data_IF_738769865817
#
_entry.id   IF_738769865817
#
_cell.length_a   1.000
_cell.length_b   1.000
_cell.length_c   1.000
_cell.angle_alpha   90.00
_cell.angle_beta   90.00
_cell.angle_gamma   90.00
#
_symmetry.space_group_name_H-M   'P 1'
#
loop_
_entity.id
_entity.type
_entity.pdbx_description
1 polymer ?
#
# COMPACT_ATOMS: atom_id res chain seq x y z
N UNK A 1 33.01 -16.66 11.52
CA UNK A 1 31.41 -17.15 12.04
C UNK A 1 30.67 -15.93 10.80
N UNK A 2 31.34 -15.00 10.09
CA UNK A 2 30.54 -14.34 9.00
C UNK A 2 30.04 -15.01 7.57
N UNK A 3 30.70 -16.40 7.31
CA UNK A 3 30.18 -17.67 6.36
C UNK A 3 28.68 -17.91 6.58
N UNK A 4 28.03 -18.36 7.29
CA UNK A 4 26.68 -18.90 8.09
C UNK A 4 25.58 -17.51 7.34
N UNK A 5 26.01 -16.44 7.61
CA UNK A 5 24.90 -15.52 7.49
C UNK A 5 24.83 -15.17 6.12
N UNK A 6 25.79 -14.93 5.17
CA UNK A 6 25.94 -14.86 3.76
C UNK A 6 24.96 -16.01 2.70
N UNK A 7 24.93 -17.27 3.28
CA UNK A 7 23.83 -18.45 3.35
C UNK A 7 22.85 -18.48 2.71
N UNK A 8 22.12 -17.54 3.73
CA UNK A 8 20.64 -16.94 4.13
C UNK A 8 20.89 -16.05 3.60
N UNK A 9 21.21 -14.67 3.65
CA UNK A 9 21.07 -13.44 2.83
C UNK A 9 20.90 -14.09 0.85
N UNK A 10 21.66 -15.16 0.36
CA UNK A 10 21.72 -15.34 -0.62
C UNK A 10 20.28 -15.96 -1.17
N UNK A 11 19.96 -17.24 -0.61
CA UNK A 11 18.82 -18.31 -0.96
C UNK A 11 17.73 -16.89 -0.66
N UNK A 12 17.83 -15.56 0.44
CA UNK A 12 16.53 -14.89 0.55
C UNK A 12 16.56 -13.82 -0.55
N UNK A 13 18.05 -13.14 -1.04
CA UNK A 13 17.95 -12.63 -2.23
C UNK A 13 17.51 -13.21 -3.45
N UNK A 14 17.75 -14.51 -3.42
CA UNK A 14 17.55 -15.25 -4.74
C UNK A 14 15.87 -15.55 -4.62
N UNK A 15 14.99 -16.40 -3.62
CA UNK A 15 13.70 -15.96 -3.97
C UNK A 15 12.95 -14.67 -3.89
N UNK A 16 13.01 -13.63 -3.82
CA UNK A 16 13.11 -11.99 -3.95
C UNK A 16 12.91 -12.28 -5.58
N UNK A 17 13.86 -12.28 -6.33
CA UNK A 17 14.43 -12.32 -7.27
C UNK A 17 13.38 -12.76 -8.32
N UNK A 18 13.19 -14.01 -7.54
CA UNK A 18 12.15 -15.02 -8.35
C UNK A 18 10.77 -14.72 -8.07
N UNK A 19 10.17 -13.67 -7.06
CA UNK A 19 8.86 -13.01 -6.75
C UNK A 19 8.44 -12.05 -7.83
N UNK A 20 9.77 -11.34 -8.54
CA UNK A 20 9.88 -9.68 -8.64
C UNK A 20 10.37 -10.38 -10.18
N UNK A 21 10.86 -11.11 -10.94
CA UNK A 21 11.15 -11.08 -12.33
C UNK A 21 10.26 -10.92 -13.62
N UNK A 22 10.28 -10.50 -14.34
CA UNK A 22 9.88 -10.23 -15.86
C UNK A 22 8.56 -10.83 -16.53
N UNK A 23 7.73 -11.27 -16.08
CA UNK A 23 6.70 -11.72 -16.29
C UNK A 23 5.15 -11.37 -16.06
N UNK A 24 5.55 -10.78 -14.78
CA UNK A 24 4.04 -10.19 -14.14
C UNK A 24 3.37 -8.82 -14.21
N UNK A 25 4.46 -8.07 -13.92
CA UNK A 25 4.48 -6.40 -13.87
C UNK A 25 3.25 -6.03 -14.80
N UNK A 26 3.10 -6.73 -16.02
CA UNK A 26 2.28 -6.03 -17.05
C UNK A 26 0.30 -6.98 -16.21
N UNK A 27 0.89 -7.91 -15.76
CA UNK A 27 -0.40 -8.72 -15.33
C UNK A 27 -0.78 -8.63 -13.82
N UNK A 28 0.52 -7.86 -13.11
CA UNK A 28 0.30 -7.26 -11.91
C UNK A 28 -0.61 -5.86 -11.43
N UNK A 29 -0.63 -4.75 -12.79
CA UNK A 29 -1.23 -4.04 -13.02
C UNK A 29 -2.71 -3.76 -13.50
N UNK A 30 -2.80 -5.10 -14.38
CA UNK A 30 -4.26 -5.76 -14.60
C UNK A 30 -5.05 -6.00 -13.83
N UNK A 31 -3.96 -7.07 -12.68
CA UNK A 31 -4.87 -7.91 -11.47
C UNK A 31 -5.23 -6.88 -10.47
N UNK A 32 -4.68 -6.21 -9.96
CA UNK A 32 -4.67 -5.15 -9.16
C UNK A 32 -6.22 -3.85 -9.25
N UNK A 33 -5.77 -3.35 -10.99
CA UNK A 33 -6.83 -2.78 -11.19
C UNK A 33 -8.22 -3.39 -11.30
N UNK A 34 -8.48 -4.85 -11.82
CA UNK A 34 -9.59 -5.10 -11.86
C UNK A 34 -10.09 -5.94 -10.18
N UNK A 35 -9.25 -6.37 -9.36
CA UNK A 35 -9.54 -6.41 -7.83
C UNK A 35 -9.89 -5.27 -7.49
N UNK A 36 -9.20 -3.86 -7.90
CA UNK A 36 -10.14 -3.10 -7.10
C UNK A 36 -11.60 -2.57 -7.99
N UNK A 37 -11.26 -2.54 -8.92
CA UNK A 37 -13.30 -2.72 -9.50
C UNK A 37 -13.95 -3.63 -9.10
N UNK A 38 -13.78 -4.81 -8.93
CA UNK A 38 -14.35 -6.02 -8.59
C UNK A 38 -14.98 -5.36 -6.95
N UNK A 39 -14.33 -5.18 -5.83
CA UNK A 39 -14.00 -4.78 -4.88
C UNK A 39 -14.83 -3.32 -4.28
N UNK A 40 -14.84 -2.60 -5.27
CA UNK A 40 -15.61 -1.28 -5.00
C UNK A 40 -16.97 -1.30 -5.27
N UNK A 41 -17.03 -2.70 -6.83
CA UNK A 41 -18.39 -3.04 -6.96
C UNK A 41 -19.38 -3.88 -5.56
N UNK A 42 -18.42 -5.06 -4.81
CA UNK A 42 -18.90 -5.69 -4.24
C UNK A 42 -19.22 -4.77 -2.75
N UNK A 43 -18.59 -3.40 -2.54
CA UNK A 43 -18.80 -2.79 -1.26
C UNK A 43 -20.09 -2.20 -1.56
N UNK A 44 -20.55 -1.24 -2.75
CA UNK A 44 -21.17 -0.82 -3.16
C UNK A 44 -22.42 -1.55 -2.92
N UNK A 45 -22.70 -2.97 -3.32
CA UNK A 45 -23.73 -4.02 -3.00
C UNK A 45 -23.48 -4.61 -1.85
N UNK A 46 -23.03 -4.51 -0.71
CA UNK A 46 -22.86 -4.99 0.50
C UNK A 46 -23.83 -4.09 0.93
N UNK A 47 -23.61 -2.49 1.14
CA UNK A 47 -24.01 -1.66 1.33
C UNK A 47 -25.51 -1.48 1.32
N UNK A 48 -26.03 -2.15 0.09
CA UNK A 48 -27.27 -2.36 -0.17
C UNK A 48 -27.66 -3.91 0.75
N UNK A 49 -27.51 -4.19 1.65
CA UNK A 49 -27.70 -5.57 2.20
C UNK A 49 -27.47 -4.80 3.82
N UNK A 50 -28.70 -5.50 4.50
CA UNK A 50 -28.77 -4.81 6.06
C UNK A 50 -28.32 -5.60 7.02
N UNK A 51 -27.01 -6.00 6.67
CA UNK A 51 -26.01 -7.09 7.52
C UNK A 51 -24.82 -5.77 8.43
N UNK A 52 -25.42 -6.16 9.81
CA UNK A 52 -24.20 -5.82 10.84
C UNK A 52 -23.10 -6.08 10.37
N UNK A 53 -22.08 -5.54 9.35
CA UNK A 53 -20.33 -5.55 9.10
C UNK A 53 -19.42 -4.44 9.27
N UNK A 54 -18.37 -4.57 9.59
CA UNK A 54 -17.32 -3.96 9.30
C UNK A 54 -16.93 -3.33 8.05
N UNK A 55 -16.91 -1.96 7.21
CA UNK A 55 -16.56 -1.44 6.37
C UNK A 55 -15.12 -1.15 6.28
N UNK A 56 -14.46 -1.49 7.84
CA UNK A 56 -13.50 -0.79 7.40
C UNK A 56 -12.11 -1.40 6.61
N UNK A 57 -12.00 -3.17 6.46
CA UNK A 57 -11.11 -3.86 6.16
C UNK A 57 -11.14 -3.60 4.26
N UNK A 58 -12.64 -3.52 3.88
CA UNK A 58 -12.62 -3.51 2.48
C UNK A 58 -12.04 -2.05 2.27
N UNK A 59 -11.99 -1.26 3.07
CA UNK A 59 -11.59 0.41 2.32
C UNK A 59 -10.48 0.67 2.33
N UNK A 60 -9.55 0.14 3.60
CA UNK A 60 -8.55 -0.26 3.60
C UNK A 60 -7.84 -0.84 2.51
N UNK A 61 -8.42 -2.09 2.23
CA UNK A 61 -7.98 -2.67 0.81
C UNK A 61 -7.96 -1.91 -0.23
N UNK A 62 -9.09 -1.39 -0.66
CA UNK A 62 -9.10 -0.64 -1.58
C UNK A 62 -8.36 0.47 -1.72
N UNK A 63 -7.77 1.56 -0.57
CA UNK A 63 -7.01 2.24 -0.90
C UNK A 63 -5.58 1.93 -0.44
N UNK A 64 -5.36 0.53 -0.49
CA UNK A 64 -3.62 -0.06 -0.55
C UNK A 64 -3.58 -0.32 -1.75
N UNK A 65 -4.55 -0.97 -3.00
CA UNK A 65 -4.53 -1.20 -4.09
C UNK A 65 -4.24 0.37 -4.93
N UNK A 66 -4.74 1.32 -4.59
CA UNK A 66 -4.95 2.60 -5.50
C UNK A 66 -3.35 3.27 -4.54
N UNK A 67 -3.17 3.14 -3.28
CA UNK A 67 -1.56 3.46 -3.27
C UNK A 67 -0.37 2.34 -4.12
N UNK A 68 -0.93 1.45 -4.15
CA UNK A 68 0.31 0.58 -4.94
C UNK A 68 0.62 0.47 -6.66
N UNK A 69 -0.60 1.50 -6.94
CA UNK A 69 -0.43 1.46 -8.82
C UNK A 69 -0.24 2.57 -8.60
N UNK A 70 -0.43 3.60 -7.53
CA UNK A 70 0.36 5.11 -7.40
C UNK A 70 1.84 4.77 -7.59
N UNK A 71 2.61 4.03 -6.58
CA UNK A 71 3.83 3.46 -6.70
C UNK A 71 4.73 2.57 -7.55
N UNK A 72 3.55 1.70 -8.49
CA UNK A 72 4.36 1.43 -9.72
C UNK A 72 4.15 2.57 -10.71
N UNK A 73 3.15 2.92 -10.92
CA UNK A 73 3.27 4.04 -11.73
C UNK A 73 4.63 5.19 -11.83
N UNK A 74 4.54 5.78 -10.47
CA UNK A 74 5.59 6.72 -10.15
C UNK A 74 7.07 6.17 -10.50
N UNK A 75 7.46 4.27 -10.31
CA UNK A 75 8.38 3.67 -10.89
C UNK A 75 8.23 3.80 -12.40
N UNK A 76 7.51 3.66 -13.31
CA UNK A 76 7.71 3.67 -14.62
C UNK A 76 7.57 4.92 -15.28
N UNK A 77 7.15 6.04 -14.59
CA UNK A 77 7.80 7.57 -15.23
C UNK A 77 9.11 8.05 -14.55
N UNK A 78 9.99 7.47 -13.57
CA UNK A 78 10.87 7.76 -13.12
C UNK A 78 12.05 6.85 -12.93
N UNK A 79 11.95 6.16 -14.08
CA UNK A 79 13.08 4.74 -13.97
C UNK A 79 15.03 4.83 -13.44
N UNK A 80 15.06 6.10 -13.69
CA UNK A 80 16.39 6.61 -12.81
C UNK A 80 16.58 6.39 -11.87
N UNK A 81 15.58 6.52 -11.26
CA UNK A 81 15.68 6.94 -9.49
C UNK A 81 15.55 8.52 -9.13
N UNK A 82 14.31 9.17 -8.55
CA UNK A 82 14.63 10.40 -7.93
C UNK A 82 15.74 10.54 -7.04
N UNK A 83 16.96 11.03 -7.49
CA UNK A 83 18.54 10.90 -7.08
C UNK A 83 18.80 9.60 -5.95
N UNK A 84 18.89 8.50 -6.65
CA UNK A 84 19.82 7.75 -5.24
C UNK A 84 18.60 6.82 -4.49
N UNK A 85 17.46 7.48 -4.52
CA UNK A 85 16.67 6.63 -3.28
C UNK A 85 15.34 5.68 -3.86
N UNK A 86 16.28 4.77 -3.26
CA UNK A 86 15.54 3.42 -3.77
C UNK A 86 13.54 4.01 -3.31
N UNK A 87 12.87 3.59 -4.41
CA UNK A 87 11.50 3.62 -4.27
C UNK A 87 10.70 2.22 -4.01
N UNK A 88 10.39 2.51 -2.40
CA UNK A 88 9.06 0.98 -1.96
C UNK A 88 8.17 1.53 -2.04
N UNK A 89 7.28 0.72 -3.35
CA UNK A 89 5.87 0.48 -3.51
C UNK A 89 4.90 -0.12 -2.46
N UNK A 90 5.22 -0.81 -1.47
CA UNK A 90 4.83 -0.78 -0.08
C UNK A 90 4.35 0.35 0.66
N UNK A 91 5.22 1.40 0.64
CA UNK A 91 4.95 2.41 1.94
C UNK A 91 3.86 3.33 1.22
N UNK A 92 4.16 3.59 -0.37
CA UNK A 92 2.87 4.20 -0.79
C UNK A 92 1.51 3.20 -0.84
N UNK A 93 1.85 2.07 -0.79
CA UNK A 93 0.31 0.82 -0.55
C UNK A 93 -0.16 1.96 0.83
N UNK A 94 0.37 1.44 1.82
CA UNK A 94 0.84 1.80 3.26
C UNK A 94 -0.51 2.91 3.81
N UNK A 95 0.30 4.10 2.64
CA UNK A 95 -0.13 5.82 2.71
C UNK A 95 -1.36 5.91 1.74
N UNK A 96 -1.71 5.03 1.07
CA UNK A 96 -3.02 5.13 0.04
C UNK A 96 -3.87 4.37 1.07
N UNK A 97 -3.76 3.65 1.98
CA UNK A 97 -4.73 2.64 2.83
C UNK A 97 -5.23 3.39 3.81
N UNK A 98 -4.06 4.23 4.48
CA UNK A 98 -4.36 4.94 5.54
C UNK A 98 -5.47 5.55 5.11
N UNK A 99 -5.00 6.94 4.07
CA UNK A 99 -5.56 7.96 3.59
C UNK A 99 -7.20 7.78 3.19
N UNK A 100 -7.10 6.72 1.89
CA UNK A 100 -8.31 6.17 1.84
C UNK A 100 -9.48 5.99 3.32
N UNK A 101 -9.15 4.91 3.86
CA UNK A 101 -10.05 4.80 5.39
C UNK A 101 -10.00 5.76 5.73
N UNK A 102 -9.34 6.58 6.26
CA UNK A 102 -9.23 8.07 7.10
C UNK A 102 -10.14 9.00 6.35
N UNK A 103 -10.19 8.76 5.54
CA UNK A 103 -11.14 10.02 4.45
C UNK A 103 -12.65 9.35 4.41
N UNK A 104 -12.77 8.20 4.51
CA UNK A 104 -14.46 7.45 4.31
C UNK A 104 -14.70 7.92 6.59
N UNK A 105 -13.85 7.64 7.15
CA UNK A 105 -14.12 7.61 8.36
C UNK A 105 -14.11 8.90 9.08
N UNK A 106 -13.39 10.13 8.56
CA UNK A 106 -12.98 10.90 9.42
C UNK A 106 -12.48 11.04 10.60
N UNK A 107 -11.48 10.02 10.50
CA UNK A 107 -10.51 9.32 11.94
C UNK A 107 -9.71 9.65 11.57
N UNK A 108 -8.38 10.08 12.38
CA UNK A 108 -6.86 9.99 12.82
C UNK A 108 -6.41 8.71 13.26
N UNK A 109 -7.08 8.04 13.97
CA UNK A 109 -6.53 6.51 14.54
C UNK A 109 -5.87 5.84 13.89
N UNK A 110 -6.41 5.58 12.46
CA UNK A 110 -6.40 5.03 11.24
C UNK A 110 -4.64 5.37 10.80
N UNK A 111 -4.45 6.51 10.88
CA UNK A 111 -2.56 6.73 10.36
C UNK A 111 -2.19 6.45 11.50
N UNK A 112 -2.29 6.51 12.94
CA UNK A 112 -1.15 5.87 14.06
C UNK A 112 -1.16 4.58 13.86
N UNK A 113 -2.61 3.45 13.34
CA UNK A 113 -2.56 1.94 13.18
C UNK A 113 -1.45 1.88 12.22
N UNK A 114 -1.48 2.37 11.33
CA UNK A 114 -0.40 1.94 10.48
C UNK A 114 0.92 2.48 10.72
N UNK A 115 1.16 3.84 11.21
CA UNK A 115 2.79 4.03 11.84
C UNK A 115 3.04 2.92 12.73
N UNK A 116 1.90 2.38 13.79
CA UNK A 116 2.29 1.73 14.66
C UNK A 116 2.98 0.03 13.93
N UNK A 117 2.21 -0.32 12.58
CA UNK A 117 1.89 -1.70 12.12
C UNK A 117 3.44 -1.65 11.18
N UNK A 118 3.75 -0.52 10.99
CA UNK A 118 5.35 0.02 10.05
C UNK A 118 6.32 -0.48 11.17
N UNK A 119 6.75 -0.22 12.25
CA UNK A 119 7.44 -0.51 13.19
C UNK A 119 8.70 0.36 13.40
N UNK A 120 8.51 1.90 12.59
CA UNK A 120 9.63 2.74 12.08
C UNK A 120 8.90 4.10 12.39
N UNK A 121 8.81 4.25 13.84
CA UNK A 121 8.45 5.70 14.08
C UNK A 121 9.17 6.83 13.76
N UNK A 122 9.89 7.05 12.79
CA UNK A 122 10.64 8.04 12.16
C UNK A 122 10.29 8.00 11.17
N UNK A 123 9.31 7.63 10.47
CA UNK A 123 8.46 8.09 9.37
C UNK A 123 7.14 8.16 9.67
N UNK A 124 6.94 8.58 10.93
CA UNK A 124 5.38 8.56 11.41
C UNK A 124 5.09 10.11 11.26
N UNK A 125 5.91 11.13 11.15
CA UNK A 125 6.06 12.39 10.91
C UNK A 125 5.44 12.98 9.52
N UNK A 126 6.05 12.38 8.34
CA UNK A 126 5.58 12.88 6.96
C UNK A 126 4.83 11.72 6.77
N UNK A 127 3.91 10.78 7.01
CA UNK A 127 2.92 10.08 6.76
C UNK A 127 1.59 11.11 7.73
N UNK A 128 1.69 11.66 8.79
CA UNK A 128 0.36 11.85 9.67
C UNK A 128 0.40 13.09 8.49
N UNK A 129 1.49 14.39 8.54
CA UNK A 129 0.94 15.22 7.65
C UNK A 129 0.03 15.05 6.25
N UNK A 130 0.97 14.14 5.94
CA UNK A 130 0.34 13.51 4.27
C UNK A 130 -1.13 13.21 4.44
N UNK A 131 -1.26 12.57 5.51
CA UNK A 131 -2.91 12.13 6.28
C UNK A 131 -4.05 13.39 6.36
N UNK A 132 -3.24 13.88 7.63
CA UNK A 132 -4.05 15.48 7.80
C UNK A 132 -4.26 15.94 6.25
N UNK A 133 -3.45 16.42 5.36
CA UNK A 133 -4.15 17.13 4.35
C UNK A 133 -5.42 16.12 3.55
N UNK A 134 -5.56 14.71 3.61
CA UNK A 134 -6.32 13.93 2.75
C UNK A 134 -7.42 13.82 3.74
N UNK A 135 -7.20 14.47 5.37
CA UNK A 135 -8.85 14.31 5.95
C UNK A 135 -9.37 15.30 6.47
N UNK A 136 -8.07 16.58 6.37
CA UNK A 136 -8.80 17.76 6.92
C UNK A 136 -9.15 18.70 5.66
N UNK A 137 -9.48 18.02 4.90
CA UNK A 137 -10.28 19.44 3.76
C UNK A 137 -11.73 18.94 4.04
N UNK A 138 -11.65 19.91 4.97
CA UNK A 138 -13.53 20.23 5.23
C UNK A 138 -13.50 21.82 5.11
#
# INVERSE_FOLDING_TARGET
MSGFTQSFSQSSDDIIYRWTTDATTYNHFYALSGFLVVNFFLVLICIGFAVPASMFVPTFVIGACCGRIAGEFIYVLFPSGLGNIPIYPGLYAIVGAAAFSGAVTHSISIAIICCEATGQLSSLIPILVSFMVVVGSF
#
